data_IF_673634502240
#
_entry.id   IF_673634502240
#
_cell.length_a   1.000
_cell.length_b   1.000
_cell.length_c   1.000
_cell.angle_alpha   90.00
_cell.angle_beta   90.00
_cell.angle_gamma   90.00
#
_symmetry.space_group_name_H-M   'P 1'
#
loop_
_entity.id
_entity.type
_entity.pdbx_description
1 polymer ?
#
# COMPACT_ATOMS: atom_id res chain seq x y z
N UNK A 1 -9.92 -3.91 12.02
CA UNK A 1 -11.13 -3.32 11.83
C UNK A 1 -11.79 -4.94 12.03
N UNK A 2 -12.88 -5.10 12.22
CA UNK A 2 -13.96 -6.52 12.32
C UNK A 2 -14.38 -6.55 10.88
N UNK A 3 -14.20 -7.60 10.20
CA UNK A 3 -14.31 -7.86 8.70
C UNK A 3 -16.09 -8.24 8.81
N UNK A 4 -16.76 -7.58 9.06
CA UNK A 4 -18.12 -7.91 8.21
C UNK A 4 -17.96 -7.64 6.57
N UNK A 5 -18.18 -8.83 6.09
CA UNK A 5 -18.78 -8.56 4.93
C UNK A 5 -19.99 -7.65 4.67
N UNK A 6 -19.71 -6.60 3.93
CA UNK A 6 -20.33 -5.04 3.69
C UNK A 6 -21.07 -5.94 2.21
N UNK A 7 -22.44 -6.52 2.47
CA UNK A 7 -23.83 -6.52 1.20
C UNK A 7 -23.70 -5.75 0.41
N UNK A 8 -24.50 -4.18 1.26
CA UNK A 8 -25.15 -3.31 0.04
C UNK A 8 -24.84 -2.19 1.33
N UNK A 9 -24.84 -0.97 0.38
CA UNK A 9 -24.19 0.31 0.81
C UNK A 9 -25.51 0.77 0.69
N UNK A 10 -26.29 2.31 1.37
CA UNK A 10 -26.62 3.17 0.98
C UNK A 10 -25.64 4.47 0.58
N UNK A 11 -26.16 5.33 -0.38
CA UNK A 11 -25.53 6.16 -0.65
C UNK A 11 -25.01 7.11 0.40
N UNK A 12 -25.38 6.90 1.86
CA UNK A 12 -25.32 7.84 3.05
C UNK A 12 -24.18 6.74 3.77
N UNK A 13 -24.51 6.14 3.64
CA UNK A 13 -23.77 4.73 4.56
C UNK A 13 -22.22 4.85 4.02
N UNK A 14 -21.99 4.85 2.27
CA UNK A 14 -21.29 4.88 1.47
C UNK A 14 -20.03 5.81 1.97
N UNK A 15 -20.59 7.08 1.60
CA UNK A 15 -20.01 8.28 2.08
C UNK A 15 -19.68 8.69 3.35
N UNK A 16 -20.16 8.08 4.48
CA UNK A 16 -19.30 7.72 5.53
C UNK A 16 -18.77 6.73 5.96
N UNK A 17 -17.94 5.64 5.13
CA UNK A 17 -17.16 5.05 5.17
C UNK A 17 -15.80 5.57 4.21
N UNK A 18 -16.06 6.07 3.16
CA UNK A 18 -14.95 6.85 2.62
C UNK A 18 -14.77 8.30 3.35
N UNK A 19 -15.39 9.01 4.10
CA UNK A 19 -15.27 9.76 4.75
C UNK A 19 -13.90 9.33 6.13
N UNK A 20 -14.42 8.18 7.05
CA UNK A 20 -13.57 7.91 7.49
C UNK A 20 -12.44 7.07 6.55
N UNK A 21 -12.26 6.60 5.86
CA UNK A 21 -11.28 6.41 5.46
C UNK A 21 -9.88 7.45 5.03
N UNK A 22 -10.95 8.49 4.29
CA UNK A 22 -10.08 10.12 4.04
C UNK A 22 -9.43 10.77 5.47
N UNK A 23 -10.05 10.70 6.27
CA UNK A 23 -9.26 11.33 7.79
C UNK A 23 -8.43 9.89 8.53
N UNK A 24 -8.59 8.77 8.24
CA UNK A 24 -7.98 7.78 8.40
C UNK A 24 -6.30 8.11 7.75
N UNK A 25 -6.35 8.33 6.09
CA UNK A 25 -5.24 8.25 5.14
C UNK A 25 -4.99 9.99 5.54
N UNK A 26 -5.73 10.91 5.79
CA UNK A 26 -5.32 12.28 5.56
C UNK A 26 -5.54 12.88 4.51
N UNK A 27 -6.10 12.84 3.39
CA UNK A 27 -6.35 12.49 1.99
C UNK A 27 -7.61 12.33 1.63
N UNK A 28 -8.21 13.22 0.80
CA UNK A 28 -9.45 12.86 0.10
C UNK A 28 -8.99 11.83 -1.19
N UNK A 29 -10.17 11.30 -1.03
CA UNK A 29 -10.23 10.09 -2.03
C UNK A 29 -11.40 10.06 -2.95
N UNK A 30 -11.41 11.04 -3.87
CA UNK A 30 -12.38 11.37 -5.16
C UNK A 30 -12.71 10.45 -5.58
N UNK A 31 -12.09 9.35 -6.05
CA UNK A 31 -12.30 7.89 -6.68
C UNK A 31 -13.23 7.29 -6.00
N UNK A 32 -13.32 7.50 -4.75
CA UNK A 32 -13.95 6.42 -3.87
C UNK A 32 -15.22 7.03 -3.08
N UNK A 33 -15.59 8.50 -3.68
CA UNK A 33 -16.31 9.66 -3.38
C UNK A 33 -17.84 9.07 -4.71
N UNK A 34 -16.77 8.84 -5.72
CA UNK A 34 -17.30 9.21 -7.01
C UNK A 34 -18.13 7.76 -6.70
N UNK A 35 -17.30 6.20 -6.77
CA UNK A 35 -17.98 5.11 -6.35
C UNK A 35 -19.51 5.44 -5.30
N UNK A 36 -18.98 6.38 -4.36
CA UNK A 36 -19.85 5.98 -3.25
C UNK A 36 -21.31 6.79 -4.01
N UNK A 37 -21.15 7.92 -4.72
CA UNK A 37 -22.12 8.38 -5.42
C UNK A 37 -23.41 7.59 -6.32
N UNK A 38 -22.02 7.04 -7.46
CA UNK A 38 -22.64 6.44 -8.73
C UNK A 38 -22.27 4.96 -8.69
N UNK A 39 -22.06 4.24 -7.80
CA UNK A 39 -21.83 2.56 -7.78
C UNK A 39 -21.75 2.39 -6.84
N UNK A 40 -22.08 2.30 -5.52
CA UNK A 40 -22.52 1.61 -4.28
C UNK A 40 -21.66 0.49 -4.01
N UNK A 41 -22.18 -0.66 -4.97
CA UNK A 41 -21.92 -2.24 -5.17
C UNK A 41 -20.57 -2.27 -5.27
N UNK A 42 -19.77 -1.29 -6.49
CA UNK A 42 -18.64 -1.30 -6.62
C UNK A 42 -18.03 -0.82 -4.84
N UNK A 43 -18.25 0.49 -4.95
CA UNK A 43 -17.68 0.49 -2.78
C UNK A 43 -17.48 -0.52 -2.29
N UNK A 44 -18.50 -0.75 -2.14
CA UNK A 44 -18.76 -2.21 -0.66
C UNK A 44 -18.28 -3.41 -1.74
N UNK A 45 -17.80 -3.43 -2.53
CA UNK A 45 -16.43 -5.04 -2.82
C UNK A 45 -15.17 -4.57 -2.68
N UNK A 46 -15.21 -3.05 -3.10
CA UNK A 46 -13.51 -2.60 -2.79
C UNK A 46 -13.69 -2.33 -1.23
N UNK A 47 -14.62 -2.12 -0.31
CA UNK A 47 -14.50 -2.19 0.83
C UNK A 47 -13.84 -3.45 1.54
N UNK A 48 -14.67 -4.53 0.91
CA UNK A 48 -14.78 -5.85 1.37
C UNK A 48 -12.81 -6.40 1.06
N UNK A 49 -12.59 -5.29 0.22
CA UNK A 49 -10.87 -5.98 0.06
C UNK A 49 -9.47 -5.46 0.51
N UNK A 50 -10.57 -4.52 1.36
CA UNK A 50 -9.80 -3.86 2.79
C UNK A 50 -9.21 -4.89 3.61
N UNK A 51 -9.44 -6.10 4.10
CA UNK A 51 -9.12 -7.02 5.31
C UNK A 51 -7.70 -7.78 4.63
N UNK A 52 -8.05 -7.92 3.13
CA UNK A 52 -6.83 -8.36 2.26
C UNK A 52 -6.20 -7.48 2.22
N UNK A 53 -6.03 -5.89 1.73
CA UNK A 53 -5.31 -5.17 1.53
C UNK A 53 -4.41 -4.76 2.93
N UNK A 54 -5.08 -5.17 4.42
CA UNK A 54 -3.80 -5.28 5.91
C UNK A 54 -4.11 -6.19 6.21
N UNK A 55 -3.91 -7.11 5.15
CA UNK A 55 -3.51 -8.69 5.75
C UNK A 55 -1.68 -8.82 6.05
N UNK A 56 -1.66 -9.33 7.23
CA UNK A 56 -0.09 -9.71 7.72
C UNK A 56 -0.58 -10.65 8.81
N UNK A 57 0.25 -11.79 8.86
CA UNK A 57 0.38 -12.75 9.66
C UNK A 57 1.58 -13.15 9.91
N UNK A 58 3.09 -12.69 9.48
CA UNK A 58 4.07 -13.33 10.28
C UNK A 58 5.06 -12.16 9.68
N UNK A 59 4.83 -11.26 8.77
CA UNK A 59 5.86 -10.24 7.77
C UNK A 59 6.13 -9.20 9.40
N UNK A 60 6.93 -8.37 9.30
CA UNK A 60 7.10 -7.08 10.22
C UNK A 60 6.34 -5.87 8.92
N UNK A 61 6.49 -4.88 9.96
CA UNK A 61 6.32 -3.60 9.38
C UNK A 61 7.27 -3.19 8.28
N UNK A 62 8.42 -3.12 8.67
CA UNK A 62 9.47 -2.78 7.84
C UNK A 62 9.32 -3.87 6.16
N UNK A 63 9.18 -4.55 6.40
CA UNK A 63 9.29 -5.49 5.32
C UNK A 63 8.00 -5.14 4.53
N UNK A 64 6.98 -5.10 5.32
CA UNK A 64 5.53 -4.66 4.45
C UNK A 64 5.48 -3.46 3.74
N UNK A 65 6.02 -2.46 4.60
CA UNK A 65 6.73 -0.98 4.04
C UNK A 65 7.51 -1.27 2.86
N UNK A 66 8.80 -1.67 2.94
CA UNK A 66 9.49 -2.05 1.84
C UNK A 66 9.32 -2.31 0.74
N UNK A 67 7.81 -3.73 0.67
CA UNK A 67 7.17 -4.30 -0.37
C UNK A 67 6.56 -3.07 -1.23
N UNK A 68 5.56 -2.67 -0.30
CA UNK A 68 4.69 -1.85 -0.95
C UNK A 68 4.89 -0.01 -1.33
N UNK A 69 6.15 0.43 -0.34
CA UNK A 69 6.70 1.22 -1.00
C UNK A 69 7.37 1.27 -2.89
N UNK A 70 8.40 0.42 -2.60
CA UNK A 70 9.03 -0.32 -4.11
C UNK A 70 7.37 -0.49 -5.01
N UNK A 71 6.85 -0.93 -4.74
CA UNK A 71 5.27 -1.33 -5.47
C UNK A 71 4.60 0.31 -6.13
N UNK A 72 4.79 0.80 -5.13
CA UNK A 72 4.36 2.05 -5.40
C UNK A 72 4.62 3.08 -6.32
N UNK A 73 6.02 2.81 -5.99
CA UNK A 73 7.18 3.86 -7.04
C UNK A 73 6.75 3.72 -8.30
N UNK A 74 6.88 2.01 -8.39
CA UNK A 74 6.46 1.91 -10.27
C UNK A 74 5.21 1.65 -10.11
N UNK A 75 4.36 2.03 -9.38
CA UNK A 75 2.70 2.44 -10.15
C UNK A 75 2.60 3.98 -10.51
N UNK A 76 3.05 4.53 -10.22
CA UNK A 76 3.72 5.93 -10.50
C UNK A 76 2.85 6.39 -10.15
N UNK A 77 2.11 6.69 -9.20
CA UNK A 77 0.87 7.47 -8.46
C UNK A 77 1.29 7.91 -7.19
N UNK A 78 1.64 9.60 -7.30
CA UNK A 78 2.34 10.58 -6.00
C UNK A 78 1.45 10.26 -4.63
N UNK A 79 -0.02 10.76 -4.91
CA UNK A 79 -1.44 10.57 -3.18
C UNK A 79 -1.22 9.42 -3.09
N UNK A 80 -1.15 7.55 -4.06
CA UNK A 80 -1.30 6.57 -3.27
C UNK A 80 -0.18 6.07 -2.64
N UNK A 81 1.62 6.61 -3.03
CA UNK A 81 2.93 6.77 -2.63
C UNK A 81 2.81 7.56 -1.62
N UNK A 82 2.25 8.93 -1.36
CA UNK A 82 2.20 9.47 -0.19
C UNK A 82 1.68 8.72 1.12
N UNK A 83 0.27 8.17 1.04
CA UNK A 83 -0.60 7.44 1.75
C UNK A 83 0.18 6.55 2.18
N UNK A 84 1.05 5.86 1.52
CA UNK A 84 1.95 4.55 2.01
C UNK A 84 2.77 4.68 2.74
N UNK A 85 3.46 6.16 2.40
CA UNK A 85 4.80 6.94 2.97
C UNK A 85 4.41 6.86 4.96
N UNK A 86 2.98 7.55 5.02
CA UNK A 86 2.47 7.85 5.72
C UNK A 86 2.28 6.48 6.64
N UNK A 87 1.29 5.51 6.13
CA UNK A 87 1.13 4.58 6.57
C UNK A 87 2.64 3.41 6.84
N UNK A 88 3.37 3.58 6.97
CA UNK A 88 4.66 3.41 7.02
C UNK A 88 4.78 3.89 8.39
N UNK A 89 5.33 5.32 8.18
CA UNK A 89 5.47 5.89 9.60
C UNK A 89 4.67 5.87 10.80
N UNK A 90 3.69 5.46 10.39
CA UNK A 90 2.34 5.85 11.43
C UNK A 90 2.52 4.08 12.48
N UNK A 91 3.20 3.26 11.27
CA UNK A 91 3.49 1.52 11.59
C UNK A 91 5.03 1.71 12.64
N UNK A 92 5.27 2.58 13.12
CA UNK A 92 6.71 2.83 13.46
C UNK A 92 8.08 2.67 12.92
N UNK A 93 7.61 2.87 11.32
CA UNK A 93 8.89 2.36 10.71
C UNK A 93 10.02 3.34 10.27
N UNK A 94 11.05 3.27 10.41
CA UNK A 94 12.02 4.17 10.65
C UNK A 94 12.38 5.41 9.06
N UNK A 95 12.03 6.58 9.44
CA UNK A 95 11.35 7.46 8.08
C UNK A 95 12.86 7.36 7.12
N UNK A 96 13.82 7.59 7.72
CA UNK A 96 15.22 6.92 6.80
C UNK A 96 15.22 6.00 5.74
N UNK A 97 14.55 5.07 6.28
CA UNK A 97 14.58 3.38 5.54
C UNK A 97 13.27 3.85 4.49
N UNK A 98 12.29 4.19 4.68
CA UNK A 98 10.76 5.06 3.68
C UNK A 98 11.89 5.73 2.84
N UNK A 99 12.68 7.16 3.18
CA UNK A 99 13.29 7.73 1.90
C UNK A 99 13.97 6.91 1.13
N UNK A 100 15.31 5.87 1.24
CA UNK A 100 15.96 5.32 1.21
C UNK A 100 14.82 4.52 -0.14
N UNK A 101 13.63 3.70 0.60
CA UNK A 101 13.15 2.95 -0.67
C UNK A 101 12.11 3.77 -1.26
N UNK A 102 11.87 5.08 -1.48
CA UNK A 102 11.03 6.02 -2.12
C UNK A 102 12.52 6.74 -3.08
N UNK A 103 12.87 6.91 -2.45
CA UNK A 103 14.05 7.78 -3.72
C UNK A 103 15.25 6.51 -4.80
N UNK A 104 15.06 5.33 -4.40
CA UNK A 104 16.00 4.47 -5.10
C UNK A 104 17.11 4.24 -4.13
N UNK A 105 17.64 4.70 -2.86
CA UNK A 105 18.67 4.72 -2.50
C UNK A 105 19.34 3.17 -1.97
N UNK A 106 18.97 2.13 -2.38
CA UNK A 106 19.28 1.22 -2.25
C UNK A 106 20.58 0.06 -1.20
N UNK A 107 21.40 1.39 -1.31
CA UNK A 107 22.57 1.38 -0.59
C UNK A 107 22.72 1.87 0.37
N UNK A 108 21.61 2.60 0.53
CA UNK A 108 21.50 3.28 2.15
C UNK A 108 20.82 2.52 3.17
N UNK A 109 19.72 1.31 2.31
CA UNK A 109 18.76 0.29 3.28
C UNK A 109 20.03 -0.50 4.29
N UNK A 110 20.19 -0.45 5.45
CA UNK A 110 21.44 -1.12 5.99
C UNK A 110 21.19 -2.89 6.65
N UNK A 111 19.76 -2.99 6.04
CA UNK A 111 19.41 -4.31 6.55
C UNK A 111 19.92 -5.16 4.92
N UNK A 112 20.60 -6.56 4.82
CA UNK A 112 20.83 -7.23 3.52
C UNK A 112 19.24 -7.38 3.24
N UNK A 113 18.25 -8.46 4.25
CA UNK A 113 16.72 -8.75 3.95
C UNK A 113 16.21 -7.54 3.71
N UNK A 114 15.80 -6.45 3.90
CA UNK A 114 15.19 -5.31 3.59
C UNK A 114 15.89 -5.07 1.85
N UNK A 115 16.97 -5.18 1.65
CA UNK A 115 17.62 -4.83 0.38
C UNK A 115 17.16 -5.92 -0.43
N UNK A 116 17.35 -7.38 -0.21
CA UNK A 116 16.75 -8.30 -1.02
C UNK A 116 15.02 -7.94 -1.29
N UNK A 117 14.29 -8.09 0.23
CA UNK A 117 12.90 -7.26 -0.84
C UNK A 117 12.71 -5.93 -1.11
N UNK A 118 13.44 -5.03 -1.44
CA UNK A 118 13.05 -4.15 -2.40
C UNK A 118 13.22 -4.93 -3.80
N UNK A 119 14.50 -5.54 -4.14
CA UNK A 119 14.53 -5.80 -5.54
C UNK A 119 13.93 -7.14 -5.53
N UNK A 120 13.05 -7.79 -4.61
CA UNK A 120 12.00 -8.40 -5.06
C UNK A 120 10.30 -7.91 -5.33
N UNK A 121 10.05 -7.10 -4.46
CA UNK A 121 8.94 -6.49 -5.17
C UNK A 121 9.28 -5.61 -6.44
N UNK A 122 10.75 -4.94 -6.84
CA UNK A 122 10.90 -4.27 -8.05
C UNK A 122 10.61 -5.34 -9.38
N UNK A 123 10.71 -6.77 -9.41
CA UNK A 123 10.80 -8.34 -9.93
C UNK A 123 9.58 -8.27 -10.32
N UNK A 124 8.69 -8.44 -9.26
CA UNK A 124 7.18 -8.88 -9.19
C UNK A 124 6.86 -7.61 -10.24
N UNK A 125 6.83 -6.41 -9.78
CA UNK A 125 5.52 -5.12 -9.99
C UNK A 125 6.28 -5.53 -11.44
N UNK A 126 7.45 -5.63 -12.39
CA UNK A 126 8.13 -5.20 -13.77
C UNK A 126 8.15 -6.69 -13.86
N UNK A 127 7.73 -7.36 -13.51
CA UNK A 127 8.16 -9.04 -14.36
C UNK A 127 9.32 -9.23 -14.87
N UNK A 128 10.43 -9.24 -14.52
CA UNK A 128 11.61 -9.46 -14.86
C UNK A 128 12.12 -10.61 -14.81
N UNK A 129 13.41 -10.62 -15.92
CA UNK A 129 13.27 -12.11 -16.14
C UNK A 129 14.00 -13.03 -14.74
N UNK A 130 14.48 -12.33 -14.20
CA UNK A 130 15.16 -13.23 -12.81
C UNK A 130 14.44 -13.17 -11.85
N UNK A 131 12.81 -12.82 -12.08
CA UNK A 131 11.77 -13.12 -11.05
C UNK A 131 11.97 -14.39 -9.86
N UNK A 132 12.07 -15.19 -10.57
CA UNK A 132 12.25 -16.77 -10.13
C UNK A 132 13.30 -16.74 -8.80
N UNK A 133 14.22 -15.94 -9.53
CA UNK A 133 15.92 -16.18 -8.46
C UNK A 133 15.94 -15.04 -7.00
N UNK A 134 14.62 -13.71 -7.12
CA UNK A 134 14.16 -13.44 -6.10
C UNK A 134 13.01 -14.14 -5.05
N UNK A 135 12.38 -14.54 -5.81
CA UNK A 135 11.41 -15.57 -4.95
C UNK A 135 11.79 -16.47 -4.21
N UNK A 136 12.58 -17.38 -5.10
CA UNK A 136 13.69 -18.36 -4.42
C UNK A 136 14.36 -17.87 -3.41
N UNK A 137 14.92 -16.73 -3.51
CA UNK A 137 15.93 -15.91 -1.95
C UNK A 137 15.15 -15.64 -1.51
N UNK A 138 14.13 -14.84 -1.56
CA UNK A 138 12.98 -14.20 -0.22
C UNK A 138 12.72 -15.22 0.29
N UNK A 139 12.08 -16.37 -0.54
CA UNK A 139 11.34 -17.67 0.50
C UNK A 139 12.44 -18.17 1.47
N UNK A 140 13.48 -18.57 0.83
CA UNK A 140 14.77 -19.18 1.88
C UNK A 140 15.13 -18.91 2.79
N UNK A 141 14.98 -17.27 2.97
CA UNK A 141 15.11 -16.27 3.84
C UNK A 141 14.35 -15.55 4.94
N UNK A 142 13.07 -15.99 4.40
CA UNK A 142 11.54 -15.78 5.05
C UNK A 142 10.97 -16.84 5.44
N UNK A 143 10.73 -17.55 4.97
CA UNK A 143 9.82 -18.67 5.09
C UNK A 143 8.69 -18.18 3.94
N UNK A 144 7.87 -19.42 3.70
CA UNK A 144 6.85 -19.37 2.77
C UNK A 144 5.38 -18.55 3.43
N UNK A 145 5.08 -18.74 4.82
CA UNK A 145 4.20 -17.62 5.53
C UNK A 145 4.40 -16.11 5.41
N UNK A 146 5.73 -15.21 5.41
CA UNK A 146 6.14 -14.81 5.06
C UNK A 146 6.39 -14.00 3.97
N UNK A 147 6.52 -14.86 3.08
CA UNK A 147 6.57 -14.50 1.26
C UNK A 147 4.76 -14.41 0.86
N UNK A 148 3.70 -15.17 1.62
CA UNK A 148 2.61 -14.84 0.92
C UNK A 148 2.52 -13.62 1.34
N UNK A 149 2.88 -13.43 2.76
CA UNK A 149 2.25 -11.95 3.29
C UNK A 149 2.72 -10.80 2.17
N UNK A 150 3.99 -11.03 1.62
CA UNK A 150 4.56 -10.09 1.06
C UNK A 150 3.84 -10.23 -0.14
N UNK A 151 3.61 -11.19 -0.87
CA UNK A 151 3.09 -11.12 -1.98
C UNK A 151 1.57 -10.34 -2.15
N UNK A 152 0.88 -10.80 -0.98
CA UNK A 152 -0.04 -10.15 -0.90
C UNK A 152 -0.27 -8.24 -0.96
N UNK A 153 0.73 -8.14 0.17
CA UNK A 153 1.11 -6.93 -0.04
C UNK A 153 1.08 -5.86 -0.91
N UNK A 154 2.25 -6.63 -2.10
CA UNK A 154 2.42 -5.94 -3.37
C UNK A 154 1.27 -6.02 -4.27
N UNK A 155 0.54 -7.19 -4.31
CA UNK A 155 -0.65 -7.43 -5.28
C UNK A 155 -1.72 -6.76 -4.64
N UNK A 156 -2.38 -5.99 -3.71
CA UNK A 156 -3.09 -5.10 -3.02
C UNK A 156 -2.76 -3.53 -3.08
N UNK A 157 -1.32 -3.76 -2.94
CA UNK A 157 -1.04 -2.02 -3.20
C UNK A 157 -1.50 -1.45 -4.49
N UNK A 158 -0.97 -2.78 -5.10
CA UNK A 158 -1.68 -2.19 -7.04
C UNK A 158 -3.13 -1.71 -6.87
N UNK A 159 -4.23 -2.28 -6.46
CA UNK A 159 -5.07 -2.00 -6.36
C UNK A 159 -5.80 -0.79 -6.70
N UNK A 160 -5.24 -0.05 -5.55
CA UNK A 160 -5.65 1.57 -5.71
C UNK A 160 -5.14 2.20 -6.57
N UNK A 161 -4.40 2.70 -7.32
CA UNK A 161 -3.65 3.34 -8.47
C UNK A 161 -4.41 2.92 -9.48
N UNK A 162 -4.89 1.44 -9.88
CA UNK A 162 -4.73 0.79 -11.03
C UNK A 162 -6.92 1.46 -11.22
N UNK A 163 -7.22 1.22 -9.99
CA UNK A 163 -8.94 1.76 -9.74
C UNK A 163 -8.89 3.19 -9.98
N UNK A 164 -8.40 4.06 -9.58
CA UNK A 164 -8.07 5.51 -9.52
C UNK A 164 -7.88 5.98 -11.20
N UNK A 165 -6.70 5.08 -11.63
CA UNK A 165 -6.50 5.38 -13.29
C UNK A 165 -7.22 4.88 -13.89
N UNK A 166 -8.27 4.04 -14.09
CA UNK A 166 -9.39 3.13 -14.78
C UNK A 166 -10.68 3.87 -14.69
N UNK A 167 -10.93 4.89 -13.56
CA UNK A 167 -11.60 5.79 -13.89
C UNK A 167 -11.70 7.02 -13.72
N UNK A 168 -10.46 7.60 -14.44
CA UNK A 168 -9.93 8.90 -14.99
C UNK A 168 -9.51 9.52 -13.98
N UNK A 169 -9.09 9.41 -12.67
CA UNK A 169 -8.81 10.17 -11.86
C UNK A 169 -7.47 10.24 -12.11
N UNK A 170 -6.96 11.11 -12.17
CA UNK A 170 -5.76 11.37 -12.88
C UNK A 170 -5.04 11.26 -11.77
N UNK A 171 -2.98 10.46 -12.54
CA UNK A 171 -2.47 11.37 -11.68
C UNK A 171 -1.78 12.73 -11.97
N UNK A 172 -1.83 12.78 -9.87
CA UNK A 172 -1.59 14.30 -10.19
C UNK A 172 0.06 14.04 -9.41
N UNK A 173 1.00 14.98 -9.75
CA UNK A 173 2.65 14.85 -9.39
C UNK A 173 1.99 15.66 -7.99
N UNK A 174 2.81 15.29 -7.35
CA UNK A 174 2.47 15.25 -5.50
C UNK A 174 4.02 15.58 -5.26
N UNK A 175 4.55 16.52 -4.31
CA UNK A 175 5.80 17.11 -3.55
C UNK A 175 5.32 16.11 -2.55
N UNK A 176 6.21 14.86 -2.70
CA UNK A 176 6.21 13.78 -1.11
C UNK A 176 6.76 14.12 -0.16
N UNK A 177 6.26 14.17 1.28
CA UNK A 177 6.30 15.07 2.52
C UNK A 177 6.81 13.63 2.87
N UNK A 178 7.76 13.39 3.65
CA UNK A 178 8.27 12.23 4.97
C UNK A 178 8.50 12.61 6.39
N UNK A 179 7.97 13.91 6.57
CA UNK A 179 8.28 14.67 8.16
C UNK A 179 6.67 14.42 8.51
N UNK A 180 6.21 13.73 9.54
CA UNK A 180 5.33 13.49 9.85
C UNK A 180 5.66 13.45 11.53
N UNK A 181 4.90 13.98 12.30
CA UNK A 181 4.92 13.40 13.77
C UNK A 181 3.41 13.11 13.78
N UNK A 182 3.31 11.84 14.33
CA UNK A 182 1.69 11.59 14.52
C UNK A 182 1.37 12.37 15.80
N UNK A 183 0.41 12.76 15.25
CA UNK A 183 -0.73 13.37 16.34
C UNK A 183 -0.24 12.23 17.55
N UNK A 184 -0.19 13.57 18.91
CA UNK A 184 -0.02 12.28 19.79
C UNK A 184 -0.76 12.29 20.34
N UNK A 185 -1.43 11.21 20.86
CA UNK A 185 -2.77 10.42 21.06
C UNK A 185 -2.91 11.68 22.81
N UNK A 186 -3.99 12.45 22.03
CA UNK A 186 -4.65 13.02 23.47
C UNK A 186 -6.06 12.35 23.96
#
# INVERSE_FOLDING_TARGET
MNAQVVSKLDAREALNEVTAMEAHVGQTLTYLRDLAEHNTEGLAKFLNFMPLAYHRAEASNEELAVVKLATMVNEDCGPCLQINIRLAIMAGVNPELVRAVVEGRVDDIRDDGLRALYHYANAVVRNTADLAEHVDKVETMVGSTRLGDLAIAIASARVFPTLKKGMGHGVSCSVLNFDFEPESEL
#
